data_IF_134151491585
#
_entry.id   IF_134151491585
#
_cell.length_a   1.000
_cell.length_b   1.000
_cell.length_c   1.000
_cell.angle_alpha   90.00
_cell.angle_beta   90.00
_cell.angle_gamma   90.00
#
_symmetry.space_group_name_H-M   'P 1'
#
loop_
_entity.id
_entity.type
_entity.pdbx_description
1 polymer ?
#
# COMPACT_ATOMS: atom_id res chain seq x y z
N UNK A 1 -61.54 40.75 -17.70
CA UNK A 1 -60.85 41.52 -18.72
C UNK A 1 -59.19 41.49 -18.25
N UNK A 2 -58.34 40.18 -18.89
CA UNK A 2 -57.34 39.10 -18.34
C UNK A 2 -56.39 40.40 -17.75
N UNK A 3 -55.93 40.11 -16.45
CA UNK A 3 -54.56 40.84 -15.68
C UNK A 3 -53.81 39.90 -15.24
N UNK A 4 -52.83 39.91 -15.60
CA UNK A 4 -51.57 39.57 -15.05
C UNK A 4 -51.55 38.43 -14.30
N UNK A 5 -51.15 37.06 -14.23
CA UNK A 5 -50.78 36.21 -13.12
C UNK A 5 -49.37 36.74 -13.33
N UNK A 6 -49.31 36.65 -11.57
CA UNK A 6 -48.27 36.95 -10.58
C UNK A 6 -47.72 35.24 -10.23
N UNK A 7 -46.28 34.96 -10.80
CA UNK A 7 -45.87 33.96 -10.68
C UNK A 7 -44.92 34.29 -9.58
N UNK A 8 -45.37 34.07 -8.20
CA UNK A 8 -44.61 34.43 -6.96
C UNK A 8 -43.55 33.01 -7.25
N UNK A 9 -42.13 32.91 -7.34
CA UNK A 9 -41.16 32.06 -7.34
C UNK A 9 -40.64 31.78 -6.15
N UNK A 10 -41.36 30.68 -5.48
CA UNK A 10 -40.71 30.91 -3.69
C UNK A 10 -39.32 29.65 -3.96
N UNK A 11 -38.41 31.01 -3.48
CA UNK A 11 -37.00 30.62 -2.99
C UNK A 11 -37.10 29.47 -2.15
N UNK A 12 -36.94 28.48 -2.08
CA UNK A 12 -36.86 27.67 -1.45
C UNK A 12 -34.88 27.51 -1.02
N UNK A 13 -34.80 27.77 0.41
CA UNK A 13 -33.23 28.23 1.26
C UNK A 13 -33.15 26.74 0.69
N UNK A 14 -32.37 26.56 -0.39
CA UNK A 14 -31.23 25.71 -0.04
C UNK A 14 -29.97 25.19 1.08
N UNK A 15 -30.87 24.84 1.77
CA UNK A 15 -29.71 24.44 3.18
C UNK A 15 -28.34 23.74 2.51
N UNK A 16 -27.50 24.04 2.26
CA UNK A 16 -26.18 23.82 2.13
C UNK A 16 -25.87 22.86 3.19
N UNK A 17 -26.35 22.24 3.63
CA UNK A 17 -25.21 21.14 4.34
C UNK A 17 -23.79 20.93 4.27
N UNK A 18 -23.41 21.36 5.04
CA UNK A 18 -22.05 21.38 5.01
C UNK A 18 -21.65 20.52 5.85
N UNK A 19 -21.87 19.30 4.63
CA UNK A 19 -20.58 17.92 5.04
C UNK A 19 -19.99 17.95 5.34
N UNK A 20 -19.41 18.14 6.55
CA UNK A 20 -17.68 17.55 6.92
C UNK A 20 -17.73 16.94 5.86
N UNK A 21 -16.58 16.89 5.35
CA UNK A 21 -15.74 15.64 4.01
C UNK A 21 -15.12 15.32 4.96
N UNK A 22 -15.40 14.24 5.16
CA UNK A 22 -15.25 12.77 5.96
C UNK A 22 -14.32 12.51 4.20
N UNK A 23 -12.40 12.77 5.37
CA UNK A 23 -11.70 12.03 4.05
C UNK A 23 -11.96 10.84 3.92
N UNK A 24 -12.17 10.37 2.63
CA UNK A 24 -12.74 8.90 2.35
C UNK A 24 -11.72 7.93 2.50
N UNK A 25 -11.69 7.31 3.36
CA UNK A 25 -11.07 6.51 3.87
C UNK A 25 -10.35 5.76 3.22
N UNK A 26 -8.95 5.55 2.64
CA UNK A 26 -8.19 4.60 1.38
C UNK A 26 -8.21 3.56 1.78
N UNK A 27 -8.97 2.11 0.70
CA UNK A 27 -9.24 1.29 0.54
C UNK A 27 -8.17 0.18 0.94
N UNK A 28 -6.78 0.57 1.19
CA UNK A 28 -5.57 0.07 2.16
C UNK A 28 -6.34 0.12 3.32
N UNK A 29 -6.37 1.19 4.01
CA UNK A 29 -6.53 1.41 5.42
C UNK A 29 -7.77 0.61 5.80
N UNK A 30 -8.94 0.61 4.94
CA UNK A 30 -9.81 -0.05 5.21
C UNK A 30 -10.03 -1.64 5.43
N UNK A 31 -9.01 -1.94 4.54
CA UNK A 31 -8.35 -3.45 4.64
C UNK A 31 -7.74 -3.77 5.55
N UNK A 32 -6.51 -2.67 5.83
CA UNK A 32 -5.91 -3.00 7.37
C UNK A 32 -6.60 -3.05 8.77
N UNK A 33 -7.78 -2.43 8.74
CA UNK A 33 -9.05 -2.54 9.98
C UNK A 33 -9.77 -3.40 9.72
N UNK A 34 -10.26 -4.14 8.22
CA UNK A 34 -10.74 -5.33 8.97
C UNK A 34 -9.72 -6.49 9.47
N UNK A 35 -8.60 -6.63 8.54
CA UNK A 35 -7.82 -7.55 8.39
C UNK A 35 -7.43 -7.35 10.14
N UNK A 36 -7.18 -6.44 10.94
CA UNK A 36 -6.91 -6.34 12.20
C UNK A 36 -8.12 -6.63 12.79
N UNK A 37 -9.22 -6.31 12.79
CA UNK A 37 -10.61 -6.52 13.54
C UNK A 37 -11.21 -8.04 13.42
N UNK A 38 -10.47 -8.88 12.34
CA UNK A 38 -10.72 -10.19 12.31
C UNK A 38 -9.87 -10.76 13.07
N UNK A 39 -8.57 -9.96 13.26
CA UNK A 39 -8.16 -11.08 15.10
C UNK A 39 -8.52 -10.27 16.14
N UNK A 40 -9.17 -9.14 16.39
CA UNK A 40 -9.41 -8.44 17.61
C UNK A 40 -10.71 -9.14 17.94
N UNK A 41 -11.64 -9.80 17.06
CA UNK A 41 -13.00 -10.75 17.11
C UNK A 41 -12.70 -11.97 17.08
N UNK A 42 -11.54 -12.75 16.79
CA UNK A 42 -11.11 -13.86 16.47
C UNK A 42 -12.55 -14.51 15.28
N UNK A 43 -12.34 -13.84 14.18
CA UNK A 43 -13.46 -13.91 12.97
C UNK A 43 -12.46 -13.98 12.04
N UNK A 44 -12.77 -15.31 11.46
CA UNK A 44 -11.50 -15.62 10.05
C UNK A 44 -12.25 -15.66 8.94
N UNK A 45 -13.62 -15.21 8.96
CA UNK A 45 -14.52 -15.09 7.47
C UNK A 45 -13.81 -13.71 6.94
N UNK A 46 -13.81 -12.04 7.63
CA UNK A 46 -13.30 -11.46 6.65
C UNK A 46 -12.10 -11.25 6.40
N UNK A 47 -11.18 -11.86 7.65
CA UNK A 47 -9.49 -12.18 7.07
C UNK A 47 -9.62 -12.70 5.48
N UNK A 48 -10.13 -13.99 5.36
CA UNK A 48 -10.35 -14.42 4.31
C UNK A 48 -10.42 -13.70 3.00
N UNK A 49 -12.13 -13.61 3.16
CA UNK A 49 -12.42 -12.72 2.16
C UNK A 49 -11.73 -11.60 1.82
N UNK A 50 -10.70 -10.67 2.20
CA UNK A 50 -9.70 -10.18 1.73
C UNK A 50 -7.97 -11.26 1.79
N UNK A 51 -8.10 -11.82 1.31
CA UNK A 51 -6.94 -12.64 1.29
C UNK A 51 -7.02 -13.00 -0.43
N UNK A 52 -6.21 -13.29 -1.27
CA UNK A 52 -5.70 -14.16 -2.92
C UNK A 52 -6.94 -15.10 -3.07
N UNK A 53 -6.61 -16.24 -2.02
CA UNK A 53 -7.50 -17.39 -1.54
C UNK A 53 -9.31 -17.22 -1.76
N UNK A 54 -9.64 -16.07 -1.88
CA UNK A 54 -11.45 -15.58 -1.52
C UNK A 54 -11.98 -15.81 -3.21
N UNK A 55 -10.88 -15.28 -4.16
CA UNK A 55 -10.78 -14.98 -5.54
C UNK A 55 -12.04 -16.26 -6.12
N UNK A 56 -12.83 -15.56 -6.86
CA UNK A 56 -12.77 -17.00 -8.07
C UNK A 56 -11.78 -17.13 -9.30
N UNK A 57 -11.99 -18.31 -10.03
CA UNK A 57 -11.41 -18.41 -10.79
C UNK A 57 -11.47 -17.42 -12.23
N UNK A 58 -12.62 -16.98 -12.08
CA UNK A 58 -12.83 -15.45 -13.25
C UNK A 58 -12.34 -14.45 -12.20
N UNK A 59 -12.03 -14.40 -11.34
CA UNK A 59 -11.90 -13.27 -10.64
C UNK A 59 -10.29 -12.83 -10.79
N UNK A 60 -9.70 -14.44 -10.60
CA UNK A 60 -8.34 -14.07 -10.47
C UNK A 60 -7.75 -14.03 -11.68
N UNK A 61 -8.09 -14.77 -13.16
CA UNK A 61 -8.14 -14.85 -14.41
C UNK A 61 -7.80 -13.34 -15.04
N UNK A 62 -9.05 -12.53 -14.26
CA UNK A 62 -9.29 -10.87 -15.03
C UNK A 62 -7.95 -10.07 -14.46
N UNK A 63 -7.88 -10.24 -12.95
CA UNK A 63 -6.86 -9.57 -12.06
C UNK A 63 -5.54 -9.89 -13.04
N UNK A 64 -4.82 -10.90 -12.85
CA UNK A 64 -3.66 -11.68 -13.45
C UNK A 64 -3.59 -10.80 -14.65
N UNK A 65 -4.69 -10.99 -15.75
CA UNK A 65 -4.63 -10.53 -17.03
C UNK A 65 -4.76 -9.04 -17.06
N UNK A 66 -5.16 -8.18 -16.14
CA UNK A 66 -4.91 -6.75 -16.44
C UNK A 66 -4.34 -6.09 -15.50
N UNK A 67 -3.43 -7.40 -14.85
CA UNK A 67 -2.13 -6.40 -13.77
C UNK A 67 -1.27 -5.39 -14.18
N UNK A 68 -0.68 -4.15 -13.67
CA UNK A 68 -0.35 -3.27 -14.23
C UNK A 68 0.76 -3.56 -13.27
N UNK A 69 1.67 -4.48 -13.57
CA UNK A 69 3.26 -4.94 -12.65
C UNK A 69 3.96 -5.93 -13.31
N UNK A 70 5.23 -4.81 -13.65
CA UNK A 70 6.16 -5.82 -14.37
C UNK A 70 6.78 -6.84 -14.37
N UNK A 71 7.06 -6.52 -12.36
CA UNK A 71 7.80 -8.39 -11.82
C UNK A 71 6.86 -9.20 -12.05
N UNK A 72 5.59 -8.96 -12.03
CA UNK A 72 4.91 -9.82 -11.69
C UNK A 72 4.64 -10.90 -13.61
N UNK A 73 4.37 -9.86 -13.94
CA UNK A 73 4.34 -10.30 -15.48
C UNK A 73 5.54 -10.98 -16.03
N UNK A 74 6.90 -10.34 -15.73
CA UNK A 74 8.58 -11.11 -16.26
C UNK A 74 8.21 -12.27 -15.70
N UNK A 75 7.68 -12.96 -14.01
CA UNK A 75 7.70 -13.69 -13.25
C UNK A 75 7.06 -14.95 -13.86
N UNK A 76 5.55 -14.79 -14.78
CA UNK A 76 4.51 -15.33 -15.27
C UNK A 76 5.39 -15.93 -16.76
N UNK A 77 5.97 -14.94 -17.48
CA UNK A 77 6.64 -15.04 -18.71
C UNK A 77 7.47 -15.99 -18.24
N UNK A 78 8.53 -15.99 -17.38
CA UNK A 78 9.68 -16.85 -17.08
C UNK A 78 9.29 -18.28 -16.88
N UNK A 79 7.77 -18.56 -16.82
CA UNK A 79 7.83 -20.07 -16.76
C UNK A 79 7.19 -20.47 -17.78
N UNK A 80 6.90 -19.79 -18.56
CA UNK A 80 7.07 -20.52 -20.33
C UNK A 80 7.73 -20.79 -20.59
N UNK A 81 7.82 -22.34 -21.35
CA UNK A 81 8.09 -23.19 -21.46
C UNK A 81 9.04 -23.35 -22.93
N UNK A 82 7.85 -23.05 -23.73
CA UNK A 82 8.01 -23.50 -25.50
C UNK A 82 8.97 -22.04 -25.57
N UNK A 83 9.63 -22.04 -26.67
CA UNK A 83 9.91 -20.64 -27.59
C UNK A 83 9.16 -19.63 -28.22
N UNK A 84 9.25 -18.45 -27.73
CA UNK A 84 8.32 -17.29 -28.33
C UNK A 84 8.67 -17.28 -29.85
N UNK A 85 7.55 -17.64 -30.57
CA UNK A 85 7.65 -17.22 -31.77
C UNK A 85 8.24 -16.15 -32.47
N UNK A 86 9.61 -15.97 -33.12
CA UNK A 86 10.76 -14.86 -33.43
C UNK A 86 10.09 -13.85 -34.19
N UNK A 87 8.71 -13.76 -34.78
CA UNK A 87 8.23 -12.49 -34.97
C UNK A 87 7.35 -11.80 -33.55
N UNK A 88 7.63 -11.96 -32.58
CA UNK A 88 6.81 -11.40 -31.64
C UNK A 88 8.10 -10.59 -30.27
N UNK A 89 8.13 -9.11 -31.29
CA UNK A 89 9.50 -8.51 -30.40
C UNK A 89 8.73 -7.67 -29.43
N UNK A 90 7.96 -7.16 -28.90
CA UNK A 90 7.46 -6.60 -27.85
C UNK A 90 7.05 -7.49 -26.68
N UNK A 91 7.27 -7.21 -25.52
CA UNK A 91 7.21 -7.31 -24.22
C UNK A 91 5.59 -8.02 -23.84
N UNK A 92 4.80 -7.03 -24.43
CA UNK A 92 3.03 -7.12 -24.46
C UNK A 92 3.02 -8.76 -24.97
N UNK A 93 3.67 -8.50 -26.44
CA UNK A 93 2.74 -9.78 -26.79
C UNK A 93 3.82 -11.12 -26.67
N UNK A 94 4.91 -11.32 -25.79
CA UNK A 94 5.22 -11.81 -24.67
C UNK A 94 4.28 -12.48 -23.76
N UNK A 95 3.80 -11.28 -23.10
CA UNK A 95 3.44 -11.82 -21.66
C UNK A 95 1.73 -12.58 -21.93
N UNK A 96 1.00 -11.59 -23.21
CA UNK A 96 0.04 -12.75 -23.99
C UNK A 96 -0.08 -14.06 -23.98
N UNK A 97 1.13 -14.62 -24.69
CA UNK A 97 1.47 -16.26 -25.13
C UNK A 97 1.85 -16.56 -23.42
N UNK A 98 2.36 -16.17 -22.74
CA UNK A 98 2.89 -16.76 -21.27
C UNK A 98 1.39 -16.56 -20.41
N UNK A 99 0.47 -15.61 -20.38
CA UNK A 99 -0.72 -15.66 -19.26
C UNK A 99 -1.60 -16.94 -20.05
N UNK A 100 -1.75 -16.87 -21.33
CA UNK A 100 -2.62 -17.99 -22.27
C UNK A 100 -1.96 -19.17 -21.06
N UNK A 101 -0.75 -19.96 -21.16
CA UNK A 101 -0.37 -21.00 -20.84
C UNK A 101 -0.82 -20.97 -19.63
N UNK A 102 -0.04 -20.08 -18.78
CA UNK A 102 0.56 -20.56 -17.47
C UNK A 102 -0.66 -19.43 -16.29
N UNK A 103 -1.70 -19.14 -16.55
CA UNK A 103 -2.73 -18.25 -15.83
C UNK A 103 -2.75 -19.75 -14.75
N UNK A 104 -3.85 -20.56 -15.61
CA UNK A 104 -4.69 -21.45 -15.10
C UNK A 104 -3.73 -22.58 -14.22
N UNK A 105 -2.63 -22.75 -14.18
CA UNK A 105 -1.35 -23.30 -13.30
C UNK A 105 -1.45 -22.91 -12.09
N UNK A 106 -1.02 -21.30 -12.26
CA UNK A 106 -1.39 -20.16 -11.03
C UNK A 106 -2.48 -20.29 -10.35
N UNK A 107 -3.71 -20.62 -10.73
CA UNK A 107 -4.74 -20.53 -10.17
C UNK A 107 -4.60 -22.22 -9.14
N UNK A 108 -4.30 -22.88 -10.27
CA UNK A 108 -4.43 -24.21 -9.66
C UNK A 108 -3.65 -24.16 -8.24
N UNK A 109 -2.80 -23.60 -8.26
CA UNK A 109 -2.00 -23.57 -6.56
C UNK A 109 -2.69 -23.19 -5.88
N UNK A 110 -2.80 -21.86 -6.04
CA UNK A 110 -3.47 -20.97 -5.50
C UNK A 110 -4.99 -22.00 -4.79
N UNK A 111 -6.29 -22.39 -5.67
CA UNK A 111 -7.26 -23.10 -5.45
C UNK A 111 -7.01 -23.92 -4.10
N UNK A 112 -5.84 -25.08 -4.49
CA UNK A 112 -5.63 -26.18 -3.41
C UNK A 112 -5.66 -25.78 -1.96
N UNK A 113 -5.30 -24.40 -1.71
CA UNK A 113 -5.70 -24.01 -0.47
C UNK A 113 -6.54 -23.77 0.34
N UNK A 114 -7.55 -24.55 0.97
CA UNK A 114 -9.04 -25.20 1.32
C UNK A 114 -8.88 -23.18 2.17
N UNK A 115 -10.22 -23.18 2.98
CA UNK A 115 -9.86 -22.00 4.07
C UNK A 115 -9.50 -22.62 5.37
N UNK A 116 -9.89 -23.82 5.46
CA UNK A 116 -9.29 -24.20 6.88
C UNK A 116 -7.74 -23.86 6.97
N UNK A 117 -7.27 -24.60 5.72
CA UNK A 117 -5.26 -24.64 5.33
C UNK A 117 -4.60 -23.02 5.77
N UNK A 118 -5.48 -21.96 5.36
CA UNK A 118 -5.03 -20.48 5.44
C UNK A 118 -5.79 -20.37 6.69
N UNK A 119 -6.16 -20.71 7.36
CA UNK A 119 -6.62 -20.54 9.03
C UNK A 119 -6.31 -20.98 10.03
N UNK A 120 -5.03 -22.29 9.96
CA UNK A 120 -4.27 -22.31 10.58
C UNK A 120 -3.18 -22.12 10.00
N UNK A 121 -2.72 -21.63 8.90
CA UNK A 121 -1.33 -21.33 8.53
C UNK A 121 -0.97 -19.84 8.55
N UNK A 122 -2.03 -18.91 8.97
CA UNK A 122 -2.05 -17.56 8.08
C UNK A 122 -2.63 -16.99 9.26
N UNK A 123 -3.93 -17.21 9.93
CA UNK A 123 -4.45 -16.84 11.08
C UNK A 123 -4.51 -16.86 13.04
N UNK A 124 -4.31 -18.52 12.53
CA UNK A 124 -4.16 -18.95 14.23
C UNK A 124 -2.79 -18.25 14.40
N UNK A 125 -1.84 -18.33 13.70
CA UNK A 125 -0.16 -17.97 14.36
C UNK A 125 -0.28 -16.42 14.53
N UNK A 126 -0.84 -15.47 14.35
CA UNK A 126 -0.90 -14.23 15.04
C UNK A 126 -1.73 -14.68 16.32
N UNK A 127 -2.56 -15.14 16.19
CA UNK A 127 -3.26 -15.37 17.62
C UNK A 127 -2.36 -16.06 18.55
N UNK A 128 -1.62 -16.86 18.11
CA UNK A 128 -0.35 -17.78 19.17
C UNK A 128 0.35 -17.03 19.56
N UNK A 129 1.22 -16.13 18.51
CA UNK A 129 2.14 -15.40 19.20
C UNK A 129 1.37 -13.76 20.18
N UNK A 130 0.64 -13.36 19.74
CA UNK A 130 -0.45 -12.38 20.53
C UNK A 130 -0.66 -12.98 22.35
N UNK A 131 -1.36 -14.01 22.41
CA UNK A 131 -1.25 -14.94 23.62
C UNK A 131 0.12 -15.75 24.43
N UNK A 132 1.00 -15.32 23.87
CA UNK A 132 2.67 -15.75 24.15
C UNK A 132 2.44 -13.89 24.88
N UNK A 133 2.57 -13.09 24.51
CA UNK A 133 2.65 -11.84 25.28
C UNK A 133 1.10 -11.81 25.54
N UNK A 134 0.79 -12.70 25.95
CA UNK A 134 -0.45 -12.58 27.67
C UNK A 134 -1.73 -11.39 26.89
N UNK A 135 -1.50 -10.71 25.48
CA UNK A 135 -2.50 -9.97 25.01
C UNK A 135 -3.96 -10.15 24.63
N UNK A 136 -5.06 -9.46 25.45
CA UNK A 136 -6.33 -9.52 25.65
C UNK A 136 -6.54 -8.69 24.01
N UNK A 137 -7.08 -9.43 23.16
CA UNK A 137 -7.46 -8.84 21.84
C UNK A 137 -8.61 -7.43 22.00
N UNK A 138 -9.62 -7.73 23.01
CA UNK A 138 -10.59 -7.09 23.21
C UNK A 138 -10.18 -5.61 23.71
N UNK A 139 -8.82 -5.55 24.18
CA UNK A 139 -8.59 -4.21 24.95
C UNK A 139 -7.83 -3.15 24.32
N UNK A 140 -7.03 -4.48 23.15
CA UNK A 140 -6.17 -3.54 22.24
C UNK A 140 -6.92 -2.57 21.27
N UNK A 141 -5.95 -1.35 21.37
CA UNK A 141 -5.75 0.10 20.50
C UNK A 141 -5.36 0.38 19.21
N UNK A 142 -5.70 -0.03 18.16
CA UNK A 142 -5.72 0.04 16.84
C UNK A 142 -4.95 1.56 17.03
N UNK A 143 -3.34 2.01 16.50
CA UNK A 143 -2.98 2.71 16.59
C UNK A 143 -2.96 3.18 15.29
N UNK A 144 -1.93 2.38 14.35
CA UNK A 144 -1.80 3.05 13.02
C UNK A 144 -2.21 1.90 12.13
N UNK A 145 -1.86 2.09 10.56
CA UNK A 145 -2.27 1.52 9.60
C UNK A 145 -1.34 2.22 8.77
N UNK A 146 -0.07 1.79 8.16
CA UNK A 146 0.81 2.53 7.00
C UNK A 146 1.67 1.89 6.44
N UNK A 147 1.35 1.87 4.76
CA UNK A 147 1.85 1.19 3.98
C UNK A 147 3.52 1.34 4.54
N UNK A 148 4.73 0.30 4.43
CA UNK A 148 6.02 -0.22 5.20
C UNK A 148 6.87 0.00 3.49
N UNK A 149 7.47 0.67 3.37
CA UNK A 149 8.75 0.83 2.22
C UNK A 149 10.02 0.93 3.04
N UNK A 150 10.98 -0.28 2.71
CA UNK A 150 11.97 -0.16 3.48
C UNK A 150 12.94 0.68 2.45
N UNK A 151 13.47 1.42 3.05
CA UNK A 151 14.84 2.18 2.02
C UNK A 151 16.19 1.88 2.64
N UNK A 152 16.95 1.22 1.59
CA UNK A 152 18.38 1.09 1.84
C UNK A 152 19.48 2.34 0.52
N UNK A 153 20.58 1.97 0.96
CA UNK A 153 21.42 2.49 0.49
C UNK A 153 22.03 2.08 -0.43
N UNK A 154 22.29 1.87 -1.57
CA UNK A 154 23.00 1.42 -2.67
C UNK A 154 23.90 1.96 -3.88
N UNK A 155 24.68 2.06 -3.94
CA UNK A 155 25.73 3.06 -5.39
C UNK A 155 25.32 4.43 -5.17
N UNK A 156 25.43 4.72 -3.84
CA UNK A 156 25.50 6.56 -3.73
C UNK A 156 24.13 6.67 -4.01
N UNK A 157 22.96 6.59 -3.75
CA UNK A 157 21.71 6.70 -3.83
C UNK A 157 20.90 5.83 -2.41
N UNK A 158 19.28 6.33 -2.18
CA UNK A 158 18.52 5.52 -1.95
C UNK A 158 17.96 4.94 -2.73
N UNK A 159 17.51 3.08 -2.33
CA UNK A 159 16.78 2.03 -3.00
C UNK A 159 15.62 1.71 -1.95
N UNK A 160 14.44 2.21 -2.57
CA UNK A 160 12.92 2.35 -1.78
C UNK A 160 12.45 1.13 -2.74
N UNK A 161 11.62 0.51 -1.72
CA UNK A 161 11.16 -0.27 -2.28
C UNK A 161 9.56 -0.37 -3.18
N UNK A 162 9.95 -0.61 -4.55
CA UNK A 162 8.72 -0.62 -5.49
C UNK A 162 8.54 -1.26 -6.45
N UNK A 163 7.38 -1.40 -7.19
CA UNK A 163 7.34 -2.12 -8.55
C UNK A 163 7.58 -0.99 -9.74
N UNK A 164 7.65 -1.67 -10.87
CA UNK A 164 7.58 -0.99 -12.05
C UNK A 164 6.45 -0.99 -12.71
N UNK A 165 5.85 -0.25 -13.14
CA UNK A 165 4.94 -0.09 -14.52
C UNK A 165 5.56 -1.13 -15.69
N UNK A 166 4.18 -1.64 -16.60
CA UNK A 166 4.31 -2.07 -17.34
C UNK A 166 5.17 -2.02 -18.81
N UNK A 167 5.24 -0.71 -18.65
CA UNK A 167 6.27 -0.21 -20.19
C UNK A 167 8.07 0.47 -19.23
N UNK A 168 8.77 -0.45 -19.95
CA UNK A 168 10.11 -0.47 -19.63
C UNK A 168 10.74 0.95 -20.09
N UNK A 169 10.32 1.93 -21.13
CA UNK A 169 10.60 3.44 -21.53
C UNK A 169 10.19 4.76 -20.90
N UNK A 170 9.25 4.17 -19.97
CA UNK A 170 8.89 5.36 -19.37
C UNK A 170 8.55 5.49 -17.62
N UNK A 171 8.95 3.95 -17.18
CA UNK A 171 8.95 3.94 -15.83
C UNK A 171 10.72 4.31 -15.34
N UNK A 172 10.55 5.96 -15.14
CA UNK A 172 12.24 6.38 -14.32
C UNK A 172 12.09 5.07 -12.99
N UNK A 173 13.43 4.37 -12.80
CA UNK A 173 13.10 3.24 -12.37
C UNK A 173 13.40 3.79 -10.82
N UNK A 174 13.19 5.48 -10.09
CA UNK A 174 13.32 6.00 -9.22
C UNK A 174 12.15 7.22 -8.66
N UNK A 175 10.70 6.53 -9.86
CA UNK A 175 9.91 7.14 -9.57
C UNK A 175 8.73 6.48 -7.94
N UNK A 176 8.94 6.82 -7.22
CA UNK A 176 7.64 6.46 -5.99
C UNK A 176 6.13 6.85 -6.46
N UNK A 177 5.29 5.77 -6.57
CA UNK A 177 3.88 6.40 -6.23
C UNK A 177 3.34 6.20 -5.36
N UNK A 178 2.55 7.50 -4.69
CA UNK A 178 1.99 7.56 -3.60
C UNK A 178 0.70 8.03 -3.87
N UNK A 179 0.10 7.51 -3.01
CA UNK A 179 -1.40 7.76 -2.93
C UNK A 179 -1.97 8.55 -1.64
N UNK A 180 -2.78 9.70 -1.90
CA UNK A 180 -3.71 10.95 -1.05
C UNK A 180 -4.14 10.20 -0.14
N UNK A 181 -4.56 10.21 1.23
CA UNK A 181 -4.95 10.09 2.19
C UNK A 181 -4.38 8.26 2.73
N UNK A 182 -3.19 7.90 2.16
CA UNK A 182 -2.82 7.06 3.34
C UNK A 182 -1.35 7.46 3.94
N UNK A 183 -1.20 6.61 5.19
CA UNK A 183 0.19 6.95 5.42
C UNK A 183 0.94 6.11 4.67
N UNK A 184 2.61 6.45 4.64
CA UNK A 184 3.70 6.07 4.43
C UNK A 184 4.51 5.83 5.45
N UNK A 185 5.23 4.42 5.79
CA UNK A 185 6.42 4.44 6.76
C UNK A 185 7.38 4.01 5.66
N UNK A 186 8.37 5.32 5.78
CA UNK A 186 9.71 4.77 5.25
C UNK A 186 10.67 4.41 6.41
N UNK A 187 11.23 3.23 5.99
CA UNK A 187 12.19 2.21 7.42
C UNK A 187 13.30 2.01 6.85
N UNK A 188 14.08 3.35 7.81
CA UNK A 188 15.73 3.72 7.16
C UNK A 188 16.65 2.21 7.72
N UNK A 189 17.06 1.94 7.10
CA UNK A 189 18.11 0.56 7.51
C UNK A 189 19.98 1.61 7.74
N UNK A 190 20.54 0.65 8.35
CA UNK A 190 21.58 1.10 8.67
C UNK A 190 22.57 1.80 8.08
N UNK A 191 22.73 1.18 6.58
CA UNK A 191 22.97 1.28 5.35
C UNK A 191 22.70 3.43 4.88
N UNK A 192 21.56 3.39 5.34
CA UNK A 192 20.99 5.06 5.36
C UNK A 192 22.00 5.92 6.11
N UNK A 193 22.15 5.43 7.12
CA UNK A 193 22.53 6.32 8.44
C UNK A 193 23.74 7.55 8.08
N UNK A 194 23.47 8.21 8.72
CA UNK A 194 24.13 9.66 8.14
C UNK A 194 24.10 10.51 6.94
N UNK A 195 22.70 9.57 6.12
CA UNK A 195 22.09 10.49 5.04
C UNK A 195 20.60 10.97 4.92
N UNK A 196 20.58 12.17 5.19
CA UNK A 196 19.39 13.32 5.59
C UNK A 196 18.60 12.45 4.35
N UNK A 197 17.29 11.80 4.71
CA UNK A 197 16.22 11.20 3.65
C UNK A 197 15.54 12.93 3.54
N UNK A 198 15.70 13.24 3.05
CA UNK A 198 14.63 14.37 2.91
C UNK A 198 13.41 14.50 1.29
N UNK A 199 12.26 15.00 1.81
CA UNK A 199 11.08 15.62 0.84
C UNK A 199 11.12 16.93 0.32
N UNK A 200 10.77 17.89 -1.18
CA UNK A 200 10.86 18.43 -1.05
C UNK A 200 10.35 19.10 -2.36
N UNK A 201 10.26 20.05 -2.83
CA UNK A 201 9.58 21.00 -4.43
C UNK A 201 10.58 20.54 -5.12
N UNK A 202 12.10 21.02 -4.77
CA UNK A 202 13.18 20.60 -5.60
C UNK A 202 13.78 19.70 -5.52
N UNK A 203 14.67 19.19 -6.29
CA UNK A 203 15.87 17.93 -5.86
C UNK A 203 16.97 18.95 -5.09
N UNK A 204 17.71 18.30 -4.45
CA UNK A 204 18.91 18.31 -3.66
C UNK A 204 18.70 19.85 -3.24
N UNK A 205 17.47 20.77 -2.94
CA UNK A 205 17.37 22.00 -2.23
C UNK A 205 16.82 21.44 -1.10
N UNK A 206 18.15 21.71 -0.03
CA UNK A 206 17.04 21.13 1.42
C UNK A 206 16.46 23.03 2.04
N UNK A 207 16.50 24.61 1.80
CA UNK A 207 15.79 24.80 1.52
C UNK A 207 14.30 25.04 1.23
N UNK A 208 14.38 23.92 0.18
CA UNK A 208 12.88 23.63 -0.59
C UNK A 208 11.90 22.79 0.19
N UNK A 209 12.17 22.27 1.44
CA UNK A 209 11.29 20.79 1.62
C UNK A 209 9.75 20.78 1.77
N UNK A 210 9.47 19.93 1.95
CA UNK A 210 8.03 20.10 2.24
C UNK A 210 7.80 18.96 3.22
N UNK A 211 6.98 19.88 4.75
CA UNK A 211 7.12 19.04 5.50
C UNK A 211 5.77 18.89 6.17
N UNK A 212 4.51 19.72 5.76
CA UNK A 212 3.31 19.30 5.86
C UNK A 212 2.93 17.41 5.91
N UNK A 213 2.48 16.81 6.96
CA UNK A 213 1.74 15.78 6.72
C UNK A 213 3.20 14.84 7.04
N UNK A 214 4.43 15.40 7.44
CA UNK A 214 5.90 14.56 7.47
C UNK A 214 6.21 14.23 8.64
N UNK A 215 6.88 13.70 9.42
CA UNK A 215 7.35 13.71 10.38
C UNK A 215 9.05 12.81 9.98
N UNK A 216 9.53 13.46 10.65
CA UNK A 216 11.22 13.05 10.28
C UNK A 216 11.89 13.13 9.23
N UNK A 217 11.17 14.28 8.51
CA UNK A 217 11.66 14.84 7.18
C UNK A 217 13.10 14.95 7.70
N UNK A 218 14.12 15.23 6.63
CA UNK A 218 15.84 15.21 6.32
C UNK A 218 16.24 14.50 7.93
N UNK A 219 15.44 13.38 8.88
CA UNK A 219 16.15 12.56 9.31
C UNK A 219 17.23 11.65 9.09
N UNK A 220 19.04 11.25 9.32
CA UNK A 220 19.58 10.42 8.79
C UNK A 220 19.37 8.96 9.76
N UNK A 221 18.39 8.85 10.26
CA UNK A 221 18.11 7.75 11.51
C UNK A 221 16.80 7.89 11.89
N UNK A 222 16.37 6.29 11.76
CA UNK A 222 15.06 6.09 11.98
C UNK A 222 13.55 6.51 11.03
N UNK A 223 12.45 5.95 11.62
CA UNK A 223 11.76 5.96 10.58
C UNK A 223 11.24 7.83 9.71
N UNK A 224 10.70 7.50 8.45
CA UNK A 224 10.02 8.83 7.98
C UNK A 224 9.06 8.54 7.67
N UNK A 225 7.95 9.84 8.61
CA UNK A 225 6.55 8.81 8.14
C UNK A 225 5.62 10.14 7.33
N UNK A 226 4.63 9.52 6.35
CA UNK A 226 4.42 10.71 5.36
C UNK A 226 2.65 10.12 5.28
N UNK A 227 2.25 11.24 4.97
CA UNK A 227 1.01 11.14 5.06
C UNK A 227 0.52 12.41 3.88
N UNK A 228 0.32 12.34 2.53
CA UNK A 228 -0.03 13.44 1.87
C UNK A 228 -2.02 13.55 2.06
N UNK A 229 -2.61 14.59 1.59
CA UNK A 229 -3.78 14.98 1.97
C UNK A 229 -4.02 15.55 -0.24
N UNK A 230 -5.29 16.02 0.10
CA UNK A 230 -5.78 16.78 -0.90
C UNK A 230 -5.28 18.12 -1.81
N UNK A 231 -4.73 18.87 -0.17
CA UNK A 231 -3.71 19.84 -0.67
C UNK A 231 -2.16 19.38 -1.10
N UNK A 232 -1.87 18.18 -0.87
CA UNK A 232 -0.37 18.13 -1.62
C UNK A 232 -0.48 18.14 -3.22
N UNK A 233 1.07 18.73 -3.35
CA UNK A 233 0.95 18.65 -4.68
C UNK A 233 1.55 17.39 -5.04
N UNK A 234 1.25 17.56 -6.72
CA UNK A 234 0.61 15.96 -7.86
C UNK A 234 2.05 15.34 -7.54
N UNK A 235 3.75 16.33 -7.30
CA UNK A 235 4.92 15.94 -7.59
C UNK A 235 5.44 16.54 -6.47
N UNK A 236 6.47 15.64 -6.00
CA UNK A 236 7.47 16.02 -5.13
C UNK A 236 8.61 15.54 -5.17
N UNK A 237 9.93 15.91 -4.51
CA UNK A 237 11.00 14.48 -4.89
C UNK A 237 11.95 14.39 -3.39
N UNK A 238 12.10 13.15 -3.64
CA UNK A 238 12.75 12.64 -1.94
C UNK A 238 14.10 12.75 -2.58
N UNK A 239 15.23 13.29 -1.44
CA UNK A 239 16.65 13.38 -2.01
C UNK A 239 17.63 13.53 -0.73
N UNK A 240 18.39 13.30 -1.36
CA UNK A 240 20.02 13.48 0.18
C UNK A 240 20.65 15.32 -0.21
N UNK A 241 20.11 16.05 0.47
CA UNK A 241 21.09 17.42 0.19
C UNK A 241 22.70 16.84 -0.13
N UNK A 242 23.15 15.90 0.49
CA UNK A 242 25.01 16.30 0.29
C UNK A 242 25.09 15.07 -0.62
N UNK A 243 24.25 14.20 -1.48
CA UNK A 243 24.94 13.46 -2.57
C UNK A 243 23.51 13.87 -3.85
N UNK A 244 24.13 14.44 -5.07
CA UNK A 244 23.76 14.90 -6.34
C UNK A 244 23.44 13.37 -6.49
N UNK A 245 21.82 13.41 -6.97
CA UNK A 245 21.31 11.82 -7.70
C UNK A 245 20.95 10.58 -6.82
N UNK A 246 21.01 11.13 -5.40
CA UNK A 246 20.88 10.14 -4.31
C UNK A 246 19.64 9.67 -4.33
N UNK A 247 18.64 10.56 -4.68
CA UNK A 247 16.99 10.69 -5.28
C UNK A 247 16.05 10.77 -5.95
N UNK A 248 14.60 10.26 -6.06
CA UNK A 248 13.91 10.82 -7.22
C UNK A 248 12.75 11.27 -7.43
N UNK A 249 11.84 10.75 -7.91
CA UNK A 249 10.24 11.56 -7.54
C UNK A 249 9.48 11.21 -6.94
N UNK A 250 8.42 11.53 -6.50
CA UNK A 250 7.28 11.31 -5.89
C UNK A 250 6.37 11.27 -6.64
N UNK A 251 5.48 10.82 -7.30
CA UNK A 251 4.37 11.24 -7.91
C UNK A 251 2.95 10.61 -6.88
N UNK A 252 2.43 12.31 -6.59
CA UNK A 252 0.93 11.98 -5.50
C UNK A 252 -0.28 12.20 -6.57
N UNK A 253 -0.93 10.43 -5.84
CA UNK A 253 -2.29 10.31 -6.89
C UNK A 253 -3.00 10.37 -5.59
N UNK A 254 -4.56 10.08 -6.49
CA UNK A 254 -5.39 9.52 -5.69
C UNK A 254 -5.38 7.92 -6.09
N UNK A 255 -6.25 7.43 -4.44
CA UNK A 255 -6.34 5.94 -4.75
C UNK A 255 -6.76 5.45 -6.37
N UNK A 256 -7.53 6.25 -6.22
CA UNK A 256 -8.93 6.19 -7.45
C UNK A 256 -8.41 6.13 -9.15
N UNK A 257 -6.57 6.76 -8.84
CA UNK A 257 -6.22 7.06 -10.45
C UNK A 257 -5.14 5.49 -10.43
N UNK A 258 -6.14 4.53 -11.66
CA UNK A 258 -5.26 3.28 -11.89
C UNK A 258 -4.42 3.88 -13.19
N UNK A 259 -3.72 4.97 -13.38
CA UNK A 259 -2.59 5.02 -14.18
C UNK A 259 -1.42 4.89 -13.52
N UNK A 260 -1.16 3.94 -12.60
CA UNK A 260 -0.09 4.27 -11.81
C UNK A 260 0.22 2.30 -11.63
N UNK A 261 1.48 1.68 -11.23
CA UNK A 261 1.71 0.29 -11.24
C UNK A 261 1.13 0.21 -9.89
N UNK A 262 0.79 -1.41 -10.16
CA UNK A 262 0.01 -2.06 -9.01
C UNK A 262 0.65 -2.67 -8.63
N UNK A 263 1.54 -1.49 -7.13
CA UNK A 263 2.80 -1.96 -6.67
C UNK A 263 2.69 -3.17 -5.70
N UNK A 264 3.01 -4.09 -5.34
CA UNK A 264 2.71 -4.77 -3.96
C UNK A 264 3.86 -4.32 -3.12
N UNK A 265 2.58 -3.96 -2.14
CA UNK A 265 2.79 -3.13 -0.87
C UNK A 265 2.84 -3.82 0.21
N UNK A 266 2.93 -3.67 1.59
CA UNK A 266 3.00 -4.04 2.86
C UNK A 266 2.31 -3.42 3.60
N UNK A 267 1.60 -3.87 4.37
CA UNK A 267 0.53 -3.25 5.38
C UNK A 267 1.31 -3.48 6.66
N UNK A 268 2.01 -2.38 7.30
CA UNK A 268 2.14 -2.30 8.96
C UNK A 268 0.93 -1.87 10.08
N UNK A 269 0.55 -2.56 10.28
CA UNK A 269 -0.75 -2.92 11.54
C UNK A 269 -0.05 -2.54 13.25
N UNK A 270 -0.19 -1.31 13.66
CA UNK A 270 0.65 -0.98 14.72
C UNK A 270 -0.53 -0.90 16.03
N UNK A 271 -0.61 -1.62 16.93
CA UNK A 271 -1.60 -1.44 17.99
C UNK A 271 -0.49 -2.01 19.44
N UNK A 272 -1.42 -1.14 20.22
CA UNK A 272 -0.97 -0.87 21.85
C UNK A 272 -2.06 -1.71 22.81
N UNK A 273 -1.11 -2.33 23.88
CA UNK A 273 -1.84 -3.45 24.97
C UNK A 273 -0.58 -3.13 26.16
N UNK A 274 -1.58 -3.30 27.19
CA UNK A 274 -0.98 -3.06 28.56
C UNK A 274 -0.87 -2.35 29.00
N UNK A 275 -0.16 -2.10 30.80
CA UNK A 275 -0.08 -1.11 31.52
C UNK A 275 1.50 -1.30 32.39
N UNK A 276 2.63 -0.74 31.93
CA UNK A 276 2.64 0.45 30.57
C UNK A 276 2.44 -0.28 29.54
N UNK A 277 1.72 1.00 28.64
CA UNK A 277 1.24 0.61 27.46
C UNK A 277 2.35 0.18 26.52
N UNK A 278 2.68 -0.62 25.84
CA UNK A 278 3.62 -1.08 24.72
C UNK A 278 3.05 -0.82 23.37
N UNK A 279 3.52 -0.64 22.37
CA UNK A 279 3.38 -1.06 21.45
C UNK A 279 3.87 -2.59 20.45
N UNK A 280 2.97 -2.85 19.64
CA UNK A 280 2.88 -4.22 18.98
C UNK A 280 2.78 -4.24 17.17
N UNK A 281 3.32 -4.76 16.44
CA UNK A 281 3.62 -4.55 15.23
C UNK A 281 3.06 -6.22 14.47
N UNK A 282 2.06 -6.18 13.09
CA UNK A 282 2.04 -6.89 12.31
C UNK A 282 2.24 -6.66 11.31
N UNK A 283 2.98 -7.52 10.29
CA UNK A 283 3.17 -7.16 9.02
C UNK A 283 1.97 -7.98 8.07
N UNK A 284 0.69 -7.08 7.20
CA UNK A 284 0.17 -7.67 6.36
C UNK A 284 1.24 -7.78 4.84
N UNK A 285 1.73 -8.80 4.32
CA UNK A 285 2.78 -8.55 3.22
C UNK A 285 1.82 -8.68 1.70
N UNK A 286 2.40 -8.11 0.76
CA UNK A 286 2.10 -8.26 -0.62
C UNK A 286 0.84 -7.68 -0.88
N UNK A 287 -0.27 -6.48 -0.78
CA UNK A 287 -1.25 -6.06 -1.53
C UNK A 287 -1.53 -5.38 -2.39
N UNK A 288 -2.16 -6.49 -3.28
CA UNK A 288 -2.12 -5.90 -4.54
C UNK A 288 -3.56 -5.35 -4.65
N UNK A 289 -3.79 -4.41 -5.74
CA UNK A 289 -5.05 -3.82 -6.13
C UNK A 289 -5.71 -4.75 -7.16
N UNK A 290 -6.68 -5.19 -6.34
CA UNK A 290 -8.08 -6.47 -7.64
C UNK A 290 -9.52 -5.68 -7.97
N UNK A 291 -9.87 -6.39 -8.47
CA UNK A 291 -11.64 -5.78 -9.29
C UNK A 291 -12.22 -5.78 -7.79
N UNK A 292 -12.23 -6.62 -7.06
CA UNK A 292 -12.77 -6.43 -5.90
C UNK A 292 -12.23 -5.03 -4.63
N UNK A 293 -11.57 -4.36 -4.96
CA UNK A 293 -10.37 -3.98 -3.89
C UNK A 293 -8.94 -4.12 -3.52
N UNK A 294 -8.46 -4.07 -2.41
CA UNK A 294 -6.68 -4.64 -2.34
C UNK A 294 -6.63 -5.82 -1.45
N UNK A 295 -6.30 -6.82 -1.51
CA UNK A 295 -5.87 -8.02 -1.46
C UNK A 295 -4.91 -8.48 -0.74
N UNK A 296 -4.64 -8.94 0.21
CA UNK A 296 -3.18 -9.83 1.01
C UNK A 296 -3.05 -10.94 0.07
N UNK A 297 -1.77 -10.96 -0.19
CA UNK A 297 -1.14 -12.07 -0.84
C UNK A 297 -0.57 -13.40 -0.50
N UNK A 298 0.34 -12.81 0.86
CA UNK A 298 0.87 -13.56 1.53
C UNK A 298 0.47 -13.67 3.16
N UNK A 299 1.39 -14.67 3.51
CA UNK A 299 0.78 -14.76 4.99
C UNK A 299 1.08 -13.50 6.13
N UNK A 300 0.01 -13.38 6.81
CA UNK A 300 1.01 -12.04 7.68
C UNK A 300 2.15 -12.88 8.95
N UNK A 301 2.82 -11.49 8.81
CA UNK A 301 3.49 -11.89 10.38
C UNK A 301 3.55 -11.46 11.32
N UNK A 302 3.77 -11.71 12.68
CA UNK A 302 3.82 -11.22 13.67
C UNK A 302 5.48 -10.68 14.08
N UNK A 303 5.39 -9.40 14.45
CA UNK A 303 6.44 -8.39 14.39
C UNK A 303 6.98 -8.21 15.70
N UNK A 304 5.82 -8.61 16.44
CA UNK A 304 6.62 -8.28 18.28
C UNK A 304 6.01 -6.82 18.54
N UNK A 305 6.90 -6.53 19.89
CA UNK A 305 6.50 -5.68 20.22
C UNK A 305 7.99 -4.52 19.61
N UNK A 306 7.42 -3.37 19.82
CA UNK A 306 8.32 -2.43 19.11
C UNK A 306 8.36 -1.16 19.76
N UNK A 307 9.88 -0.75 19.67
CA UNK A 307 10.31 0.25 21.08
C UNK A 307 10.31 1.86 20.42
N UNK A 308 10.08 1.91 19.03
CA UNK A 308 10.32 3.04 18.12
C UNK A 308 9.55 3.39 17.21
N UNK A 309 8.34 3.94 17.50
CA UNK A 309 7.40 4.11 16.16
C UNK A 309 7.15 6.15 16.19
N UNK A 310 8.42 6.60 15.63
CA UNK A 310 7.95 7.85 15.33
C UNK A 310 6.35 8.48 14.35
N UNK A 311 5.91 8.94 15.12
CA UNK A 311 4.51 9.90 14.43
C UNK A 311 3.56 8.74 15.47
N UNK A 312 3.30 7.92 16.37
CA UNK A 312 2.65 7.68 17.09
C UNK A 312 2.30 7.89 18.28
N UNK A 313 1.29 8.29 18.66
CA UNK A 313 0.80 8.94 20.02
C UNK A 313 -0.05 8.03 20.75
N UNK A 314 0.31 7.90 21.95
CA UNK A 314 -0.39 6.23 22.92
C UNK A 314 -1.55 7.48 23.59
N UNK A 315 -2.28 7.79 22.78
CA UNK A 315 -3.62 8.55 23.40
C UNK A 315 -4.27 7.69 24.20
#
# INVERSE_FOLDING_TARGET
>A
MFSKRLWTLLLFPIFYCFGFAHAQLHPKEALGRIVFDSFRYNNFKPFFERSIFALTEQEFKSFLYGIRNQSIRNELIALHRQPFPENLITASSKWEIAFQHNWRRQWRHLSRNSPNLVREQSFLPILREAHGYQIQWETVKLMAIEELLPVTWKNGRFVVKGDADVDEDTSIPRTLHMDRNLSYRLRLDNLTYSKAFMIGFHPEDSEKTYDRGIVGNGSGQGDVVVRFDQSSPNRLHYFCPDQVGAGGNIMIRNYSDFDKPNQRSDLLLTFSYGEPRQAYQILIREILWTPKGPLFCEKPQWLGETYSTRGLKFE
#
